data_IF_069870497476
#
_entry.id   IF_069870497476
#
_cell.length_a   1.000
_cell.length_b   1.000
_cell.length_c   1.000
_cell.angle_alpha   90.00
_cell.angle_beta   90.00
_cell.angle_gamma   90.00
#
_symmetry.space_group_name_H-M   'P 1'
#
loop_
_entity.id
_entity.type
_entity.pdbx_description
1 polymer ?
#
# COMPACT_ATOMS: atom_id res chain seq x y z
N UNK A 1 1.43 -5.25 -8.19
CA UNK A 1 0.46 -4.49 -8.58
C UNK A 1 0.78 -3.14 -8.62
N UNK A 2 -0.99 -2.73 -9.64
CA UNK A 2 -0.57 -1.20 -10.31
C UNK A 2 -0.67 -0.19 -8.95
N UNK A 3 -0.89 -0.45 -8.10
CA UNK A 3 -0.93 0.63 -6.79
C UNK A 3 -0.11 1.32 -6.42
N UNK A 4 0.63 0.07 -5.24
CA UNK A 4 2.15 0.23 -5.22
C UNK A 4 3.10 0.81 -5.85
N UNK A 5 2.89 0.27 -7.05
CA UNK A 5 4.00 1.20 -8.35
C UNK A 5 3.73 2.87 -8.67
N UNK A 6 2.40 3.29 -8.42
CA UNK A 6 1.81 4.14 -8.65
C UNK A 6 2.55 4.98 -7.57
N UNK A 7 2.33 4.71 -6.07
CA UNK A 7 2.65 5.35 -4.60
C UNK A 7 4.03 5.55 -4.51
N UNK A 8 4.85 4.53 -4.83
CA UNK A 8 6.21 4.24 -5.56
C UNK A 8 6.84 5.40 -6.26
N UNK A 9 6.13 5.61 -6.96
CA UNK A 9 6.65 6.27 -8.03
C UNK A 9 5.86 7.98 -7.40
N UNK A 10 5.05 7.58 -7.56
CA UNK A 10 5.04 9.58 -6.51
C UNK A 10 5.84 9.79 -5.94
N UNK A 11 6.32 8.78 -4.86
CA UNK A 11 7.38 9.45 -3.94
C UNK A 11 8.85 9.42 -4.01
N UNK A 12 8.72 9.18 -6.00
CA UNK A 12 10.06 8.92 -6.00
C UNK A 12 11.07 7.66 -6.08
N UNK A 13 10.46 6.74 -4.94
CA UNK A 13 10.96 5.24 -4.51
C UNK A 13 11.30 4.71 -5.43
N UNK A 14 12.45 4.65 -5.84
CA UNK A 14 13.07 3.33 -6.75
C UNK A 14 12.15 1.76 -6.62
N UNK A 15 11.68 1.42 -7.71
CA UNK A 15 11.41 -0.36 -7.66
C UNK A 15 12.33 -1.03 -9.12
N UNK A 16 12.64 -2.23 -8.40
CA UNK A 16 12.95 -2.77 -9.53
C UNK A 16 12.44 -2.98 -10.68
N UNK A 17 12.60 -3.25 -11.88
CA UNK A 17 11.70 -4.20 -12.66
C UNK A 17 11.29 -5.29 -12.56
N UNK A 18 11.41 -6.05 -11.84
CA UNK A 18 11.10 -7.30 -11.45
C UNK A 18 10.96 -7.46 -9.66
N UNK A 19 10.00 -6.12 -9.90
CA UNK A 19 10.51 -5.79 -7.66
C UNK A 19 8.71 -7.15 -7.22
N UNK A 20 8.11 -7.26 -8.38
CA UNK A 20 6.51 -7.97 -7.67
C UNK A 20 6.96 -9.67 -7.61
N UNK A 21 8.18 -10.09 -8.24
CA UNK A 21 8.57 -11.20 -7.96
C UNK A 21 9.76 -11.31 -6.86
N UNK A 22 9.69 -10.22 -6.04
CA UNK A 22 10.93 -11.12 -4.74
C UNK A 22 10.04 -10.16 -4.17
N UNK A 23 8.87 -9.68 -3.84
CA UNK A 23 8.32 -9.24 -3.15
C UNK A 23 6.82 -10.10 -2.99
N UNK A 24 6.72 -10.59 -1.53
CA UNK A 24 5.42 -11.46 -1.15
C UNK A 24 4.20 -10.31 -0.78
N UNK A 25 3.26 -10.56 -0.62
CA UNK A 25 2.16 -9.85 -0.05
C UNK A 25 0.86 -10.69 0.87
N UNK A 26 0.86 -10.32 2.10
CA UNK A 26 0.03 -11.21 2.94
C UNK A 26 -0.79 -10.12 3.28
N UNK A 27 -1.91 -10.75 4.05
CA UNK A 27 -2.68 -9.52 4.76
C UNK A 27 -2.47 -9.79 6.11
N UNK A 28 -3.18 -8.50 6.79
CA UNK A 28 -2.70 -8.02 7.86
C UNK A 28 -3.86 -7.85 9.01
N UNK A 29 -5.08 -7.81 8.35
CA UNK A 29 -6.12 -8.06 8.24
C UNK A 29 -7.63 -8.92 7.67
N UNK A 30 -7.86 -9.66 8.99
CA UNK A 30 -8.41 -11.18 8.64
C UNK A 30 -9.79 -11.08 7.23
N UNK A 31 -10.57 -10.16 7.83
CA UNK A 31 -11.83 -10.05 7.63
C UNK A 31 -11.91 -8.86 6.61
N UNK A 32 -11.20 -8.00 6.09
CA UNK A 32 -11.44 -7.04 5.40
C UNK A 32 -9.91 -6.52 4.86
N UNK A 33 -9.94 -5.86 3.77
CA UNK A 33 -8.55 -5.88 2.37
C UNK A 33 -8.52 -4.59 3.21
N UNK A 34 -7.65 -4.06 4.17
CA UNK A 34 -7.13 -2.55 5.48
C UNK A 34 -5.78 -2.62 4.73
N UNK A 35 -5.20 -3.64 5.38
CA UNK A 35 -3.57 -3.45 5.53
C UNK A 35 -2.87 -4.54 4.62
N UNK A 36 -2.14 -4.52 3.54
CA UNK A 36 -1.22 -5.52 3.30
C UNK A 36 0.30 -5.37 3.63
N UNK A 37 0.88 -6.62 4.25
CA UNK A 37 2.38 -6.29 4.70
C UNK A 37 2.96 -6.81 3.24
N UNK A 38 4.19 -6.00 2.95
CA UNK A 38 5.12 -6.67 1.93
C UNK A 38 6.30 -7.18 2.55
N UNK A 39 6.97 -8.23 2.07
CA UNK A 39 8.18 -8.77 2.74
C UNK A 39 9.27 -9.60 1.02
N UNK A 40 10.15 -8.92 1.20
CA UNK A 40 10.63 -9.53 0.35
C UNK A 40 11.34 -10.64 0.85
N UNK A 41 11.98 -11.51 -0.38
CA UNK A 41 12.22 -12.76 -0.20
C UNK A 41 13.39 -13.10 0.40
N UNK A 42 14.48 -12.04 0.28
CA UNK A 42 15.66 -12.54 1.76
C UNK A 42 15.46 -12.26 2.58
N UNK A 43 14.60 -11.33 3.16
CA UNK A 43 13.95 -10.53 4.43
C UNK A 43 13.13 -11.34 5.55
N UNK A 44 13.29 -13.17 4.83
CA UNK A 44 12.47 -14.31 5.69
C UNK A 44 13.14 -14.22 6.94
N UNK A 45 12.64 -14.20 7.87
CA UNK A 45 13.15 -14.61 9.44
C UNK A 45 13.71 -12.83 10.04
N UNK A 46 13.48 -11.87 9.58
CA UNK A 46 14.14 -10.68 10.11
C UNK A 46 13.03 -9.76 10.60
N UNK A 47 13.31 -9.57 12.04
CA UNK A 47 12.15 -8.78 12.95
C UNK A 47 12.51 -7.39 12.25
N UNK A 48 11.22 -6.60 11.20
CA UNK A 48 10.74 -5.61 10.82
C UNK A 48 10.04 -4.57 11.86
N UNK A 49 10.61 -3.11 11.49
CA UNK A 49 9.72 -2.58 12.16
C UNK A 49 9.24 -1.10 11.59
N UNK A 50 7.97 -1.34 11.42
CA UNK A 50 6.85 0.10 10.92
C UNK A 50 7.71 1.31 10.72
N UNK A 51 8.13 2.11 9.98
CA UNK A 51 8.89 3.35 10.11
C UNK A 51 8.33 4.84 9.39
N UNK A 52 7.68 5.00 8.12
CA UNK A 52 7.00 6.25 7.73
C UNK A 52 6.62 5.57 6.82
N UNK A 53 5.10 6.66 6.49
CA UNK A 53 4.17 6.61 5.26
C UNK A 53 4.91 7.50 4.10
N UNK A 54 5.62 7.00 2.92
CA UNK A 54 6.38 7.72 1.99
C UNK A 54 5.39 8.11 1.19
N UNK A 55 3.77 7.45 1.35
CA UNK A 55 2.87 8.28 -0.59
C UNK A 55 1.90 7.93 0.01
N UNK A 56 0.95 8.24 -0.09
CA UNK A 56 -0.42 8.32 -0.48
C UNK A 56 -1.42 8.68 -1.08
N UNK A 57 -2.41 8.26 -1.11
CA UNK A 57 -3.82 8.88 -2.31
C UNK A 57 -5.36 8.23 -1.74
N UNK A 58 -6.34 8.37 -2.35
CA UNK A 58 -7.43 8.07 -2.25
C UNK A 58 -8.47 7.68 -3.20
N UNK A 59 -9.43 6.90 -3.19
CA UNK A 59 -10.07 6.61 -4.47
C UNK A 59 -11.50 6.22 -3.92
N UNK A 60 -12.65 6.05 -4.41
CA UNK A 60 -13.95 5.72 -4.35
C UNK A 60 -14.14 4.29 -4.13
N UNK A 61 -14.58 3.51 -3.61
CA UNK A 61 -15.04 2.33 -4.14
C UNK A 61 -16.32 2.31 -4.66
N UNK A 62 -16.88 1.24 -4.79
CA UNK A 62 -17.86 1.04 -5.73
C UNK A 62 -19.35 1.72 -5.03
N UNK A 63 -19.66 1.96 -3.73
CA UNK A 63 -19.97 2.52 -3.00
C UNK A 63 -19.72 4.06 -2.91
N UNK A 64 -19.52 4.41 -3.42
CA UNK A 64 -18.98 6.25 -3.06
C UNK A 64 -18.38 6.26 -2.03
N UNK A 65 -18.00 5.26 -1.09
CA UNK A 65 -17.23 5.56 0.01
C UNK A 65 -15.76 6.13 0.18
N UNK A 66 -15.46 6.77 0.48
CA UNK A 66 -13.84 7.18 0.40
C UNK A 66 -12.83 5.79 1.15
N UNK A 67 -11.58 5.63 0.29
CA UNK A 67 -10.93 4.91 0.72
C UNK A 67 -9.69 5.75 0.49
N UNK A 68 -8.44 5.91 1.47
CA UNK A 68 -7.07 6.02 1.60
C UNK A 68 -6.27 4.97 1.55
N UNK A 69 -5.09 5.31 0.63
CA UNK A 69 -3.98 4.56 0.43
C UNK A 69 -3.02 4.86 0.57
N UNK A 70 -1.98 4.54 1.69
CA UNK A 70 -0.43 4.48 1.87
C UNK A 70 0.03 3.50 2.12
N UNK A 71 1.74 4.22 1.43
CA UNK A 71 2.71 3.14 1.34
C UNK A 71 3.86 3.82 2.11
N UNK A 72 4.15 2.93 3.29
CA UNK A 72 4.87 2.38 4.33
C UNK A 72 6.30 1.68 4.02
N UNK A 73 7.10 2.40 4.41
CA UNK A 73 8.73 1.05 4.44
C UNK A 73 9.03 1.33 6.00
N UNK A 74 9.83 0.07 6.33
CA UNK A 74 10.34 0.04 7.54
C UNK A 74 11.83 1.15 7.37
N UNK A 75 12.46 0.25 9.04
CA UNK A 75 13.78 1.08 8.87
C UNK A 75 14.64 0.75 7.93
N UNK A 76 14.97 -0.12 6.94
CA UNK A 76 15.64 0.44 6.39
C UNK A 76 15.15 0.69 4.66
N UNK A 77 14.39 1.74 4.85
CA UNK A 77 13.86 2.09 3.87
C UNK A 77 13.48 1.09 2.66
N UNK A 78 12.95 0.01 3.22
CA UNK A 78 12.21 -1.07 2.32
C UNK A 78 10.93 -1.17 2.50
N UNK A 79 10.32 -1.41 1.54
CA UNK A 79 8.71 -1.86 1.38
C UNK A 79 7.82 -2.32 2.46
N UNK A 80 7.30 -2.02 3.16
CA UNK A 80 6.77 -2.62 4.74
C UNK A 80 5.16 -3.36 4.54
N UNK A 81 4.20 -1.95 4.34
CA UNK A 81 3.04 -2.24 3.83
C UNK A 81 2.16 -1.33 2.95
N UNK A 82 0.97 -1.92 2.72
CA UNK A 82 0.13 -0.91 1.87
C UNK A 82 -0.92 -0.97 2.73
N UNK A 83 -1.49 -0.02 3.41
CA UNK A 83 -2.58 0.39 3.91
C UNK A 83 -3.35 0.94 3.27
N UNK A 84 -4.76 0.33 3.76
CA UNK A 84 -6.21 0.42 3.27
C UNK A 84 -7.02 1.18 3.79
N UNK A 85 -7.66 2.38 3.98
CA UNK A 85 -8.32 2.43 4.85
C UNK A 85 -9.74 3.51 4.16
N UNK A 86 -10.81 2.92 4.54
CA UNK A 86 -12.53 2.84 4.03
C UNK A 86 -12.73 3.60 5.16
N UNK A 87 -13.19 5.10 4.88
CA UNK A 87 -13.45 5.95 5.75
C UNK A 87 -14.84 5.40 7.03
N UNK A 88 -15.39 4.64 6.45
CA UNK A 88 -16.88 3.99 7.21
C UNK A 88 -16.34 2.77 7.96
N UNK A 89 -14.96 2.40 7.54
CA UNK A 89 -14.61 0.96 8.46
C UNK A 89 -15.98 -0.40 7.74
N UNK A 90 -15.87 0.40 6.43
CA UNK A 90 -16.78 -0.93 5.83
C UNK A 90 -15.85 -2.33 4.79
N UNK A 91 -16.19 -3.03 4.44
CA UNK A 91 -15.24 -3.54 3.75
C UNK A 91 -15.42 -3.35 2.45
N UNK A 92 -14.01 -3.08 1.28
CA UNK A 92 -13.16 -2.48 0.38
C UNK A 92 -14.05 -3.68 -0.58
N UNK A 93 -14.80 -3.11 -1.58
CA UNK A 93 -15.00 -4.25 -2.32
C UNK A 93 -14.39 -4.41 -3.98
N UNK A 94 -13.49 -2.98 -4.07
CA UNK A 94 -12.69 -2.97 -5.53
C UNK A 94 -11.82 -2.03 -5.62
N UNK A 95 -10.30 -2.10 -6.06
CA UNK A 95 -9.65 -1.31 -5.91
C UNK A 95 -9.35 -0.65 -7.61
N UNK A 96 -10.03 0.73 -7.81
CA UNK A 96 -10.04 1.04 -9.55
C UNK A 96 -8.42 0.89 -9.83
N UNK A 97 -8.63 1.24 -11.31
CA UNK A 97 -6.96 1.51 -11.88
C UNK A 97 -6.44 2.88 -11.28
N UNK A 98 -5.58 2.75 -11.75
CA UNK A 98 -4.72 4.05 -11.00
C UNK A 98 -4.81 5.49 -11.83
N UNK A 99 -5.76 5.43 -12.69
CA UNK A 99 -6.34 6.66 -13.47
C UNK A 99 -7.27 7.25 -12.28
N UNK A 100 -7.68 6.83 -11.59
CA UNK A 100 -8.57 7.11 -10.50
C UNK A 100 -8.21 7.58 -9.16
N UNK A 101 -7.01 7.52 -9.19
CA UNK A 101 -6.54 7.70 -7.85
C UNK A 101 -6.40 9.25 -7.85
N UNK A 102 -6.67 9.82 -6.48
CA UNK A 102 -6.13 11.37 -6.35
C UNK A 102 -5.77 11.49 -4.80
N UNK A 103 -4.95 12.47 -5.39
CA UNK A 103 -3.74 13.26 -4.67
C UNK A 103 -4.76 13.40 -2.81
N UNK A 104 -4.16 13.14 -1.95
CA UNK A 104 -4.10 13.32 -0.55
C UNK A 104 -3.14 14.20 0.04
N UNK A 105 -3.66 15.25 0.76
CA UNK A 105 -2.72 16.47 0.93
C UNK A 105 -2.56 15.90 2.57
N UNK A 106 -0.78 15.68 2.30
CA UNK A 106 -0.40 15.11 3.80
C UNK A 106 0.08 16.30 4.93
N UNK A 107 -0.60 16.54 6.11
CA UNK A 107 -0.36 17.08 7.16
C UNK A 107 0.73 17.37 7.92
#
# INVERSE_FOLDING_TARGET
MALIAFLANKANFHLESDWENHIAAYPLTKEKIRSIGLLRDYMQGYTRKRSRVISCCKFYDTDNVEVAAYLLVDLRDMLYELDLWKVDNSKIHHIPSVDCMEDIQQI
#
